data_IF_959100092065
#
_entry.id   IF_959100092065
#
_cell.length_a   1.000
_cell.length_b   1.000
_cell.length_c   1.000
_cell.angle_alpha   90.00
_cell.angle_beta   90.00
_cell.angle_gamma   90.00
#
_symmetry.space_group_name_H-M   'P 1'
#
loop_
_entity.id
_entity.type
_entity.pdbx_description
1 polymer ?
2 polymer ?
3 non-polymer ?
4 non-polymer ?
5 non-polymer ?
6 non-polymer ?
7 water ?
#
# COMPACT_ATOMS: atom_id res chain seq x y z
N UNK A 3 -15.96 15.76 13.44
CA UNK A 3 -15.53 15.80 14.86
C UNK A 3 -14.70 17.05 15.13
N UNK A 4 -13.52 17.11 14.50
CA UNK A 4 -12.61 18.26 14.51
C UNK A 4 -12.12 18.63 15.91
N UNK A 5 -12.46 17.82 16.93
CA UNK A 5 -11.94 17.98 18.27
C UNK A 5 -10.98 16.85 18.61
N UNK A 6 -9.82 17.20 19.17
CA UNK A 6 -8.69 16.29 19.31
C UNK A 6 -8.70 15.60 20.69
N UNK A 7 -9.60 14.61 20.85
CA UNK A 7 -9.72 13.79 22.05
C UNK A 7 -8.79 12.57 21.95
N UNK A 8 -8.43 11.99 23.09
CA UNK A 8 -7.53 10.85 23.12
C UNK A 8 -8.33 9.61 23.51
N UNK A 9 -8.62 8.73 22.53
CA UNK A 9 -9.35 7.50 22.76
C UNK A 9 -8.40 6.35 23.11
N UNK A 10 -7.10 6.55 22.90
CA UNK A 10 -6.08 5.55 23.20
C UNK A 10 -5.63 5.72 24.65
N UNK A 11 -5.71 4.64 25.43
CA UNK A 11 -5.33 4.70 26.84
C UNK A 11 -3.84 5.01 26.96
N UNK A 12 -3.05 4.71 25.91
CA UNK A 12 -1.65 5.10 25.88
C UNK A 12 -1.12 4.97 24.45
N UNK A 13 0.05 5.54 24.20
CA UNK A 13 0.57 5.69 22.85
C UNK A 13 1.57 4.59 22.55
N UNK A 14 1.06 3.35 22.62
CA UNK A 14 1.85 2.14 22.36
C UNK A 14 1.03 1.13 21.56
N UNK A 15 1.72 0.08 21.13
CA UNK A 15 1.12 -1.06 20.45
C UNK A 15 0.06 -1.67 21.35
N UNK A 16 0.33 -1.68 22.66
CA UNK A 16 -0.56 -2.25 23.66
C UNK A 16 -1.80 -1.38 23.75
N UNK A 17 -1.60 -0.06 23.74
CA UNK A 17 -2.71 0.88 23.70
C UNK A 17 -3.60 0.65 22.48
N UNK A 18 -2.97 0.47 21.31
CA UNK A 18 -3.71 0.28 20.08
C UNK A 18 -4.43 -1.08 20.12
N UNK A 19 -3.83 -2.09 20.77
CA UNK A 19 -4.41 -3.42 20.84
C UNK A 19 -5.72 -3.42 21.64
N UNK A 20 -5.70 -2.76 22.79
CA UNK A 20 -6.89 -2.64 23.62
C UNK A 20 -7.95 -1.84 22.86
N UNK A 21 -7.55 -0.71 22.25
CA UNK A 21 -8.47 0.03 21.43
C UNK A 21 -9.07 -0.87 20.36
N UNK A 22 -8.22 -1.70 19.73
CA UNK A 22 -8.68 -2.54 18.63
C UNK A 22 -9.70 -3.56 19.13
N UNK A 23 -9.74 -3.81 20.45
CA UNK A 23 -10.68 -4.79 20.96
C UNK A 23 -11.82 -4.12 21.73
N UNK A 24 -11.82 -2.78 21.74
CA UNK A 24 -12.94 -2.01 22.26
C UNK A 24 -14.11 -2.12 21.28
N UNK A 25 -15.32 -1.83 21.78
CA UNK A 25 -16.53 -1.81 20.96
C UNK A 25 -16.47 -0.67 19.94
N UNK A 26 -15.60 0.31 20.20
CA UNK A 26 -15.57 1.53 19.41
C UNK A 26 -14.82 1.33 18.08
N UNK A 27 -13.93 0.34 18.01
CA UNK A 27 -13.10 0.17 16.83
C UNK A 27 -13.69 -0.91 15.93
N UNK A 28 -14.35 -0.48 14.85
CA UNK A 28 -15.04 -1.43 13.99
C UNK A 28 -14.58 -1.27 12.54
N UNK A 29 -14.16 -0.07 12.16
CA UNK A 29 -13.78 0.25 10.79
C UNK A 29 -12.29 0.61 10.77
N UNK A 30 -11.50 -0.20 10.05
CA UNK A 30 -10.06 -0.05 10.03
C UNK A 30 -9.61 0.18 8.59
N UNK A 31 -8.77 1.21 8.37
CA UNK A 31 -8.16 1.47 7.07
C UNK A 31 -6.64 1.30 7.17
N UNK A 32 -6.11 0.42 6.33
CA UNK A 32 -4.68 0.31 6.18
C UNK A 32 -4.21 1.15 5.00
N UNK A 33 -3.08 1.83 5.20
CA UNK A 33 -2.31 2.43 4.13
C UNK A 33 -0.97 1.71 4.08
N UNK A 34 -0.64 1.13 2.92
CA UNK A 34 0.54 0.30 2.76
C UNK A 34 1.41 0.82 1.61
N UNK A 35 2.70 0.52 1.70
CA UNK A 35 3.61 0.72 0.58
C UNK A 35 4.69 -0.34 0.55
N UNK A 36 5.79 0.00 -0.12
CA UNK A 36 6.80 -0.97 -0.54
C UNK A 36 7.42 -1.70 0.62
N UNK A 37 7.41 -1.08 1.80
CA UNK A 37 7.97 -1.71 2.99
C UNK A 37 7.30 -3.04 3.34
N UNK A 38 6.05 -3.28 2.90
CA UNK A 38 5.34 -4.50 3.24
C UNK A 38 5.58 -5.59 2.20
N UNK A 39 6.31 -5.28 1.13
CA UNK A 39 6.62 -6.27 0.12
C UNK A 39 8.13 -6.50 -0.05
N UNK A 40 8.98 -5.85 0.77
CA UNK A 40 10.43 -6.07 0.69
C UNK A 40 10.79 -7.50 1.10
N UNK A 41 10.17 -8.06 2.15
CA UNK A 41 10.51 -9.42 2.56
C UNK A 41 9.95 -10.45 1.57
N UNK A 42 9.13 -10.02 0.59
CA UNK A 42 8.81 -10.88 -0.55
C UNK A 42 9.83 -10.73 -1.68
N UNK A 43 10.79 -9.80 -1.58
CA UNK A 43 11.87 -9.71 -2.56
C UNK A 43 11.58 -8.71 -3.68
N UNK A 44 10.47 -7.96 -3.57
CA UNK A 44 10.26 -6.80 -4.42
C UNK A 44 10.97 -5.62 -3.76
N UNK A 45 11.99 -5.02 -4.40
CA UNK A 45 12.69 -3.88 -3.78
C UNK A 45 11.84 -2.61 -3.77
N UNK A 46 12.17 -1.69 -2.86
CA UNK A 46 11.67 -0.33 -2.93
C UNK A 46 12.84 0.58 -3.32
N UNK A 47 12.56 1.61 -4.12
CA UNK A 47 13.63 2.36 -4.76
C UNK A 47 13.86 3.67 -4.03
N UNK A 48 13.27 3.82 -2.83
CA UNK A 48 13.59 4.95 -1.97
C UNK A 48 14.36 4.47 -0.74
N UNK A 49 14.58 3.15 -0.64
CA UNK A 49 15.46 2.59 0.36
C UNK A 49 16.90 2.96 0.00
N UNK A 50 17.72 3.43 0.97
CA UNK A 50 19.14 3.65 0.71
C UNK A 50 19.81 2.41 0.13
N UNK A 51 19.72 1.30 0.85
CA UNK A 51 20.28 0.03 0.42
C UNK A 51 19.22 -0.78 -0.33
N UNK A 52 19.59 -1.32 -1.50
CA UNK A 52 18.64 -2.00 -2.37
C UNK A 52 17.53 -1.02 -2.77
N UNK A 53 17.93 0.01 -3.52
CA UNK A 53 17.02 0.98 -4.08
C UNK A 53 17.67 1.72 -5.25
N UNK A 54 16.83 2.10 -6.24
CA UNK A 54 17.27 2.89 -7.38
C UNK A 54 16.71 4.32 -7.24
N UNK A 66 17.54 8.89 -13.59
CA UNK A 66 16.73 9.04 -12.34
C UNK A 66 15.43 8.24 -12.44
N UNK A 67 14.37 8.78 -11.82
CA UNK A 67 13.05 8.17 -11.83
C UNK A 67 12.38 8.33 -13.20
N UNK A 68 13.17 8.49 -14.27
CA UNK A 68 12.61 8.58 -15.61
C UNK A 68 11.84 7.31 -15.94
N UNK A 69 12.40 6.13 -15.59
CA UNK A 69 11.78 4.85 -15.85
C UNK A 69 10.32 4.88 -15.40
N UNK A 70 10.04 5.48 -14.25
CA UNK A 70 8.70 5.43 -13.67
C UNK A 70 7.84 6.60 -14.13
N UNK A 71 8.42 7.54 -14.90
CA UNK A 71 7.70 8.72 -15.35
C UNK A 71 7.02 8.43 -16.68
N UNK A 72 5.86 9.06 -16.87
CA UNK A 72 4.98 8.74 -17.99
C UNK A 72 5.52 9.33 -19.29
N UNK A 73 6.07 10.56 -19.24
CA UNK A 73 6.57 11.19 -20.45
C UNK A 73 7.71 10.36 -21.04
N UNK A 74 8.60 9.85 -20.16
CA UNK A 74 9.73 9.02 -20.60
C UNK A 74 9.24 7.63 -21.04
N UNK A 75 8.12 7.16 -20.47
CA UNK A 75 7.57 5.87 -20.88
C UNK A 75 7.05 5.97 -22.31
N UNK A 76 6.42 7.10 -22.64
CA UNK A 76 5.77 7.27 -23.94
C UNK A 76 6.82 7.25 -25.06
N UNK A 77 7.83 8.11 -24.95
CA UNK A 77 8.93 8.16 -25.91
C UNK A 77 9.65 6.80 -25.94
N UNK A 78 10.14 6.36 -24.78
CA UNK A 78 10.94 5.14 -24.73
C UNK A 78 10.37 4.15 -23.72
N UNK A 79 9.47 3.23 -24.16
CA UNK A 79 8.87 2.24 -23.28
C UNK A 79 9.77 1.07 -22.92
N UNK A 80 10.86 0.89 -23.68
CA UNK A 80 11.71 -0.29 -23.55
C UNK A 80 12.49 -0.34 -22.22
N UNK A 81 13.17 0.75 -21.75
CA UNK A 81 13.84 0.73 -20.45
C UNK A 81 13.00 0.13 -19.32
N UNK A 82 11.73 0.56 -19.24
CA UNK A 82 10.83 0.06 -18.20
C UNK A 82 10.73 -1.46 -18.30
N UNK A 83 10.39 -1.98 -19.49
CA UNK A 83 10.10 -3.39 -19.65
C UNK A 83 11.34 -4.25 -19.36
N UNK A 84 12.52 -3.73 -19.71
CA UNK A 84 13.75 -4.46 -19.48
C UNK A 84 14.04 -4.57 -17.98
N UNK A 85 13.54 -3.60 -17.20
CA UNK A 85 13.75 -3.58 -15.75
C UNK A 85 12.71 -4.46 -15.07
N UNK A 86 11.43 -4.30 -15.45
CA UNK A 86 10.36 -5.12 -14.90
C UNK A 86 10.78 -6.59 -14.93
N UNK A 87 11.55 -6.98 -15.96
CA UNK A 87 12.10 -8.32 -16.05
C UNK A 87 13.05 -8.55 -14.88
N UNK A 88 14.08 -7.71 -14.79
CA UNK A 88 15.05 -7.79 -13.70
C UNK A 88 14.29 -8.00 -12.39
N UNK A 89 13.23 -7.21 -12.16
CA UNK A 89 12.56 -7.17 -10.87
C UNK A 89 11.42 -8.19 -10.76
N UNK A 90 11.03 -8.82 -11.86
CA UNK A 90 9.88 -9.73 -11.83
C UNK A 90 10.24 -10.90 -10.92
N UNK A 91 9.49 -11.12 -9.81
CA UNK A 91 9.78 -12.18 -8.86
C UNK A 91 9.41 -13.58 -9.36
N UNK A 92 10.24 -14.57 -9.03
CA UNK A 92 9.99 -15.95 -9.41
C UNK A 92 8.67 -16.47 -8.86
N UNK A 93 8.43 -16.19 -7.57
CA UNK A 93 7.26 -16.68 -6.86
C UNK A 93 6.53 -15.47 -6.28
N UNK A 94 5.19 -15.53 -6.21
CA UNK A 94 4.42 -14.48 -5.56
C UNK A 94 3.96 -14.97 -4.19
N UNK A 95 4.72 -14.64 -3.13
CA UNK A 95 4.40 -15.11 -1.80
C UNK A 95 4.14 -13.92 -0.88
N UNK A 96 2.86 -13.57 -0.60
CA UNK A 96 2.56 -12.47 0.30
C UNK A 96 3.19 -12.66 1.67
N UNK A 97 3.37 -11.57 2.39
CA UNK A 97 4.11 -11.55 3.64
C UNK A 97 3.15 -11.63 4.83
N UNK A 98 3.72 -11.71 6.03
CA UNK A 98 2.94 -11.70 7.27
C UNK A 98 2.06 -10.45 7.31
N UNK A 99 2.63 -9.28 6.93
CA UNK A 99 1.97 -7.96 6.93
C UNK A 99 0.71 -8.06 6.06
N UNK A 100 0.76 -8.80 4.93
CA UNK A 100 -0.37 -8.95 4.02
C UNK A 100 -1.43 -9.85 4.65
N UNK A 101 -0.96 -10.97 5.20
CA UNK A 101 -1.88 -11.96 5.75
C UNK A 101 -2.56 -11.40 6.98
N UNK A 102 -1.86 -10.46 7.63
CA UNK A 102 -2.41 -9.69 8.74
C UNK A 102 -3.62 -8.91 8.25
N UNK A 103 -3.54 -8.37 7.03
CA UNK A 103 -4.64 -7.60 6.48
C UNK A 103 -5.78 -8.53 6.10
N UNK A 104 -5.43 -9.74 5.64
CA UNK A 104 -6.40 -10.80 5.43
C UNK A 104 -7.14 -11.10 6.75
N UNK A 105 -6.46 -11.05 7.89
CA UNK A 105 -7.11 -11.38 9.15
C UNK A 105 -8.11 -10.29 9.54
N UNK A 106 -7.72 -9.03 9.36
CA UNK A 106 -8.64 -7.90 9.51
C UNK A 106 -9.94 -8.14 8.73
N UNK A 107 -9.80 -8.58 7.47
CA UNK A 107 -10.94 -8.82 6.59
C UNK A 107 -11.86 -9.90 7.15
N UNK A 108 -11.29 -11.09 7.38
CA UNK A 108 -12.01 -12.26 7.87
C UNK A 108 -12.74 -11.96 9.19
N UNK A 109 -12.12 -11.13 10.05
CA UNK A 109 -12.68 -10.75 11.34
C UNK A 109 -13.60 -9.54 11.21
N UNK A 110 -13.72 -8.98 10.01
CA UNK A 110 -14.76 -8.01 9.71
C UNK A 110 -14.36 -6.59 10.08
N UNK A 111 -13.05 -6.33 10.23
CA UNK A 111 -12.61 -5.01 10.66
C UNK A 111 -12.14 -4.17 9.48
N UNK A 112 -11.85 -4.82 8.35
CA UNK A 112 -11.16 -4.15 7.26
C UNK A 112 -12.17 -3.37 6.42
N UNK A 113 -12.19 -2.05 6.60
CA UNK A 113 -12.94 -1.19 5.71
C UNK A 113 -12.25 -1.12 4.35
N UNK A 114 -10.98 -0.71 4.31
CA UNK A 114 -10.29 -0.69 3.03
C UNK A 114 -8.80 -0.88 3.24
N UNK A 115 -8.12 -1.43 2.22
CA UNK A 115 -6.67 -1.35 2.12
C UNK A 115 -6.36 -0.45 0.94
N UNK A 116 -5.68 0.67 1.23
CA UNK A 116 -5.24 1.61 0.22
C UNK A 116 -3.75 1.39 -0.04
N UNK A 117 -3.38 0.87 -1.21
CA UNK A 117 -2.00 0.48 -1.44
C UNK A 117 -1.32 1.27 -2.56
N UNK A 118 -0.01 1.49 -2.40
CA UNK A 118 0.82 2.13 -3.40
C UNK A 118 1.51 1.09 -4.28
N UNK A 119 1.61 -0.13 -3.79
CA UNK A 119 2.28 -1.22 -4.51
C UNK A 119 1.47 -1.70 -5.71
N UNK A 120 2.18 -2.21 -6.73
CA UNK A 120 1.59 -2.71 -7.98
C UNK A 120 1.82 -4.21 -8.13
N UNK A 121 2.16 -4.91 -7.01
CA UNK A 121 2.68 -6.28 -7.07
C UNK A 121 1.59 -7.34 -7.00
N UNK A 122 0.35 -6.97 -6.69
CA UNK A 122 -0.81 -7.85 -6.61
C UNK A 122 -0.76 -8.75 -5.37
N UNK A 123 0.03 -8.45 -4.35
CA UNK A 123 0.19 -9.38 -3.24
C UNK A 123 -0.99 -9.32 -2.27
N UNK A 124 -1.62 -8.15 -2.16
CA UNK A 124 -2.85 -8.01 -1.40
C UNK A 124 -3.93 -8.99 -1.86
N UNK A 125 -4.03 -9.19 -3.17
CA UNK A 125 -5.05 -10.05 -3.77
C UNK A 125 -4.71 -11.53 -3.58
N UNK A 126 -3.42 -11.83 -3.72
CA UNK A 126 -2.93 -13.17 -3.49
C UNK A 126 -3.10 -13.56 -2.01
N UNK A 127 -3.05 -12.60 -1.08
CA UNK A 127 -3.34 -12.88 0.32
C UNK A 127 -4.86 -12.97 0.55
N UNK A 128 -5.66 -12.53 -0.42
CA UNK A 128 -7.07 -12.84 -0.42
C UNK A 128 -7.96 -11.63 -0.17
N UNK A 129 -7.41 -10.42 -0.25
CA UNK A 129 -8.25 -9.24 -0.31
C UNK A 129 -8.95 -9.21 -1.66
N UNK A 130 -10.21 -8.78 -1.67
CA UNK A 130 -10.98 -8.71 -2.90
C UNK A 130 -10.97 -7.27 -3.42
N UNK A 131 -11.46 -7.09 -4.64
CA UNK A 131 -11.54 -5.77 -5.27
C UNK A 131 -12.19 -4.80 -4.29
N UNK A 132 -13.26 -5.26 -3.64
CA UNK A 132 -14.07 -4.40 -2.79
C UNK A 132 -13.22 -3.87 -1.63
N UNK A 133 -12.22 -4.64 -1.21
CA UNK A 133 -11.45 -4.31 -0.02
C UNK A 133 -10.30 -3.37 -0.35
N UNK A 134 -10.08 -3.08 -1.64
CA UNK A 134 -8.75 -2.76 -2.09
C UNK A 134 -8.80 -1.54 -2.99
N UNK A 135 -7.90 -0.59 -2.73
CA UNK A 135 -7.69 0.53 -3.63
C UNK A 135 -6.23 0.49 -4.07
N UNK A 136 -6.00 0.01 -5.29
CA UNK A 136 -4.70 0.04 -5.90
C UNK A 136 -4.49 1.44 -6.47
N UNK A 137 -4.12 2.35 -5.57
CA UNK A 137 -3.97 3.77 -5.87
C UNK A 137 -2.95 4.03 -6.98
N UNK A 138 -1.91 3.21 -7.09
CA UNK A 138 -0.97 3.34 -8.19
C UNK A 138 -1.18 2.24 -9.23
N UNK A 139 -2.40 1.71 -9.30
CA UNK A 139 -2.71 0.63 -10.23
C UNK A 139 -2.04 -0.69 -9.82
N UNK A 140 -1.82 -1.53 -10.83
CA UNK A 140 -1.40 -2.91 -10.63
C UNK A 140 -0.93 -3.51 -11.95
N UNK A 141 -0.19 -4.62 -11.82
CA UNK A 141 0.30 -5.42 -12.93
C UNK A 141 -0.69 -6.52 -13.31
N UNK A 142 -1.73 -6.72 -12.49
CA UNK A 142 -2.57 -7.90 -12.63
C UNK A 142 -3.18 -7.92 -14.02
N UNK A 143 -3.60 -6.73 -14.48
CA UNK A 143 -4.14 -6.57 -15.82
C UNK A 143 -3.33 -5.51 -16.57
N UNK A 144 -3.38 -5.60 -17.91
CA UNK A 144 -2.74 -4.66 -18.81
C UNK A 144 -3.76 -4.20 -19.85
N UNK A 145 -3.55 -3.05 -20.48
CA UNK A 145 -4.49 -2.54 -21.48
C UNK A 145 -3.75 -1.96 -22.67
N UNK A 146 -4.31 -2.21 -23.85
CA UNK A 146 -3.93 -1.51 -25.06
C UNK A 146 -4.13 -0.02 -24.84
N UNK A 147 -3.05 0.75 -25.03
CA UNK A 147 -3.06 2.19 -24.84
C UNK A 147 -3.90 2.89 -25.92
N UNK A 148 -4.26 2.18 -26.99
CA UNK A 148 -4.98 2.83 -28.06
C UNK A 148 -6.44 3.04 -27.67
N UNK A 149 -6.84 4.32 -27.60
CA UNK A 149 -8.06 4.78 -26.97
C UNK A 149 -9.31 4.08 -27.52
N UNK A 150 -9.31 3.76 -28.81
CA UNK A 150 -10.41 3.11 -29.48
C UNK A 150 -10.29 1.59 -29.42
N UNK A 151 -9.31 1.08 -28.68
CA UNK A 151 -9.13 -0.37 -28.56
C UNK A 151 -9.30 -0.76 -27.09
N UNK A 152 -8.27 -0.48 -26.26
CA UNK A 152 -8.33 -0.70 -24.82
C UNK A 152 -8.58 -2.16 -24.51
N UNK A 153 -8.02 -3.06 -25.33
CA UNK A 153 -8.14 -4.49 -25.14
C UNK A 153 -7.42 -4.88 -23.85
N UNK A 154 -8.03 -5.75 -23.03
CA UNK A 154 -7.48 -6.13 -21.74
C UNK A 154 -6.70 -7.43 -21.86
N UNK A 155 -5.51 -7.47 -21.26
CA UNK A 155 -4.65 -8.64 -21.27
C UNK A 155 -4.30 -8.99 -19.83
N UNK A 156 -4.17 -10.29 -19.49
CA UNK A 156 -3.81 -10.71 -18.14
C UNK A 156 -2.31 -10.83 -17.97
N UNK A 157 -1.88 -11.13 -16.73
CA UNK A 157 -0.47 -11.08 -16.33
C UNK A 157 0.35 -12.20 -16.99
N UNK A 158 -0.30 -13.32 -17.32
CA UNK A 158 0.36 -14.43 -18.00
C UNK A 158 0.99 -13.92 -19.29
N UNK A 159 0.14 -13.20 -20.03
CA UNK A 159 0.44 -12.66 -21.35
C UNK A 159 1.50 -11.59 -21.22
N UNK A 160 1.25 -10.66 -20.31
CA UNK A 160 2.14 -9.52 -20.11
C UNK A 160 3.50 -10.05 -19.67
N UNK A 161 3.48 -11.08 -18.82
CA UNK A 161 4.71 -11.69 -18.34
C UNK A 161 5.44 -12.38 -19.50
N UNK A 162 4.71 -13.13 -20.33
CA UNK A 162 5.34 -13.81 -21.46
C UNK A 162 6.07 -12.78 -22.32
N UNK A 163 5.45 -11.61 -22.53
CA UNK A 163 6.10 -10.55 -23.29
C UNK A 163 7.34 -10.07 -22.55
N UNK A 164 7.19 -9.76 -21.26
CA UNK A 164 8.28 -9.16 -20.49
C UNK A 164 9.47 -10.12 -20.49
N UNK A 165 9.23 -11.38 -20.12
CA UNK A 165 10.27 -12.40 -20.06
C UNK A 165 10.68 -12.83 -21.48
N UNK A 166 9.78 -12.70 -22.47
CA UNK A 166 10.15 -12.90 -23.86
C UNK A 166 11.17 -11.85 -24.29
N UNK A 167 11.16 -10.69 -23.60
CA UNK A 167 11.95 -9.53 -23.98
C UNK A 167 11.39 -8.93 -25.28
N UNK A 168 10.11 -9.25 -25.59
CA UNK A 168 9.39 -8.64 -26.69
C UNK A 168 8.49 -7.56 -26.11
N UNK A 169 8.51 -6.34 -26.70
CA UNK A 169 7.67 -5.26 -26.23
C UNK A 169 6.22 -5.62 -26.53
N UNK A 170 5.32 -5.58 -25.51
CA UNK A 170 3.94 -6.01 -25.69
C UNK A 170 3.18 -5.17 -26.71
N UNK A 171 2.64 -5.84 -27.73
CA UNK A 171 1.82 -5.19 -28.72
C UNK A 171 0.46 -5.88 -28.76
N UNK A 172 -0.58 -5.05 -28.82
CA UNK A 172 -1.96 -5.50 -28.86
C UNK A 172 -2.16 -6.36 -30.10
N UNK A 173 -2.87 -7.48 -29.95
CA UNK A 173 -3.04 -8.43 -31.03
C UNK A 173 -4.08 -7.93 -32.03
N UNK A 174 -4.93 -6.97 -31.60
CA UNK A 174 -5.96 -6.40 -32.43
C UNK A 174 -5.51 -5.14 -33.17
N UNK A 175 -4.65 -4.29 -32.58
CA UNK A 175 -4.30 -3.02 -33.21
C UNK A 175 -2.79 -2.74 -33.24
N UNK A 176 -1.97 -3.51 -32.50
CA UNK A 176 -0.52 -3.41 -32.57
C UNK A 176 0.01 -2.16 -31.85
N UNK A 177 -0.85 -1.53 -31.05
CA UNK A 177 -0.42 -0.44 -30.18
C UNK A 177 0.30 -1.03 -28.97
N UNK A 178 1.05 -0.21 -28.25
CA UNK A 178 1.71 -0.67 -27.03
C UNK A 178 0.66 -1.16 -26.05
N UNK A 179 0.96 -2.25 -25.33
CA UNK A 179 0.12 -2.69 -24.22
C UNK A 179 0.84 -2.37 -22.91
N UNK A 180 0.30 -1.41 -22.14
CA UNK A 180 0.91 -0.92 -20.92
C UNK A 180 0.31 -1.65 -19.72
N UNK A 181 1.11 -2.09 -18.71
CA UNK A 181 0.55 -2.61 -17.47
C UNK A 181 -0.35 -1.55 -16.81
N UNK A 182 -1.48 -1.96 -16.21
CA UNK A 182 -2.46 -1.02 -15.68
C UNK A 182 -1.94 -0.27 -14.45
N UNK A 183 -0.65 0.09 -14.45
CA UNK A 183 -0.04 0.78 -13.32
C UNK A 183 -0.10 2.29 -13.59
N UNK A 184 -0.11 3.10 -12.52
CA UNK A 184 -0.08 4.56 -12.64
C UNK A 184 1.39 4.97 -12.62
N UNK A 185 1.85 5.68 -13.65
CA UNK A 185 3.21 6.21 -13.67
C UNK A 185 3.24 7.57 -12.98
N UNK A 186 4.45 7.95 -12.54
CA UNK A 186 4.71 9.31 -12.11
C UNK A 186 4.35 10.27 -13.24
N UNK A 187 3.53 11.27 -12.90
CA UNK A 187 3.03 12.26 -13.85
C UNK A 187 1.57 11.98 -14.21
N UNK A 188 1.14 10.72 -14.06
CA UNK A 188 -0.20 10.31 -14.44
C UNK A 188 -1.20 10.61 -13.33
N UNK A 189 -2.47 10.76 -13.71
CA UNK A 189 -3.54 10.88 -12.75
C UNK A 189 -3.77 9.51 -12.11
N UNK A 190 -4.16 9.54 -10.82
CA UNK A 190 -4.57 8.35 -10.08
C UNK A 190 -5.96 7.92 -10.55
N UNK A 191 -6.37 6.66 -10.27
CA UNK A 191 -7.66 6.16 -10.72
C UNK A 191 -8.80 6.87 -10.00
N UNK A 192 -9.98 6.88 -10.62
CA UNK A 192 -11.06 7.71 -10.14
C UNK A 192 -11.62 7.15 -8.83
N UNK A 193 -11.54 5.82 -8.65
CA UNK A 193 -12.10 5.15 -7.49
C UNK A 193 -11.30 5.52 -6.24
N UNK A 194 -10.03 5.91 -6.41
CA UNK A 194 -9.21 6.41 -5.32
C UNK A 194 -9.95 7.51 -4.56
N UNK A 195 -10.57 8.43 -5.31
CA UNK A 195 -11.16 9.63 -4.74
C UNK A 195 -12.57 9.37 -4.25
N UNK A 196 -13.33 8.54 -4.96
CA UNK A 196 -14.71 8.24 -4.58
C UNK A 196 -14.72 7.48 -3.26
N UNK A 197 -13.76 6.55 -3.12
CA UNK A 197 -13.63 5.73 -1.93
C UNK A 197 -13.13 6.58 -0.78
N UNK A 198 -12.16 7.44 -1.09
CA UNK A 198 -11.48 8.27 -0.12
C UNK A 198 -12.49 9.22 0.52
N UNK A 199 -13.39 9.78 -0.29
CA UNK A 199 -14.39 10.71 0.19
C UNK A 199 -15.38 10.02 1.12
N UNK A 200 -15.58 8.71 0.97
CA UNK A 200 -16.57 8.02 1.79
C UNK A 200 -15.92 7.37 2.99
N UNK A 201 -14.79 6.69 2.76
CA UNK A 201 -14.12 5.84 3.74
C UNK A 201 -13.68 6.61 4.98
N UNK A 202 -13.21 7.84 4.80
CA UNK A 202 -12.51 8.54 5.85
C UNK A 202 -13.48 9.23 6.80
N UNK A 203 -14.80 9.16 6.51
CA UNK A 203 -15.80 9.74 7.37
C UNK A 203 -15.95 8.89 8.63
N UNK A 204 -15.86 7.56 8.50
CA UNK A 204 -16.25 6.66 9.58
C UNK A 204 -15.19 5.59 9.81
N UNK A 205 -13.92 5.99 9.64
CA UNK A 205 -12.78 5.17 10.00
C UNK A 205 -12.51 5.31 11.50
N UNK A 206 -12.27 4.19 12.18
CA UNK A 206 -12.01 4.18 13.62
C UNK A 206 -10.53 3.97 13.93
N UNK A 207 -9.73 3.60 12.91
CA UNK A 207 -8.33 3.34 13.11
C UNK A 207 -7.62 3.34 11.76
N UNK A 208 -6.44 3.96 11.74
CA UNK A 208 -5.66 4.08 10.53
C UNK A 208 -4.36 3.31 10.76
N UNK A 209 -4.11 2.33 9.90
CA UNK A 209 -3.01 1.43 10.08
C UNK A 209 -2.04 1.62 8.93
N UNK A 210 -0.94 2.33 9.20
CA UNK A 210 -0.07 2.82 8.15
C UNK A 210 1.20 1.99 8.16
N UNK A 211 1.42 1.22 7.10
CA UNK A 211 2.43 0.17 7.15
C UNK A 211 3.32 0.20 5.92
N UNK A 212 4.63 0.33 6.17
CA UNK A 212 5.66 0.09 5.17
C UNK A 212 5.64 1.14 4.07
N UNK A 213 5.42 2.41 4.45
CA UNK A 213 5.47 3.54 3.54
C UNK A 213 6.08 4.73 4.29
N UNK A 214 6.97 5.48 3.64
CA UNK A 214 7.48 6.70 4.23
C UNK A 214 6.62 7.89 3.82
N UNK A 215 5.57 7.65 3.02
CA UNK A 215 4.53 8.64 2.80
C UNK A 215 5.11 9.85 2.07
N UNK A 216 5.96 9.62 1.07
CA UNK A 216 6.61 10.72 0.36
C UNK A 216 6.10 10.79 -1.07
N UNK A 217 4.97 10.11 -1.35
CA UNK A 217 4.32 10.16 -2.64
C UNK A 217 2.91 10.73 -2.47
N UNK A 218 2.62 11.76 -3.28
CA UNK A 218 1.33 12.42 -3.27
C UNK A 218 0.56 12.00 -4.51
N UNK A 219 -0.79 12.04 -4.49
CA UNK A 219 -1.57 12.52 -3.35
C UNK A 219 -1.75 11.49 -2.23
N UNK A 220 -1.21 10.28 -2.44
CA UNK A 220 -1.40 9.19 -1.50
C UNK A 220 -1.15 9.69 -0.07
N UNK A 221 -0.01 10.35 0.13
CA UNK A 221 0.44 10.72 1.46
C UNK A 221 -0.62 11.52 2.21
N UNK A 222 -1.43 12.29 1.50
CA UNK A 222 -2.34 13.20 2.15
C UNK A 222 -3.53 12.46 2.76
N UNK A 223 -3.58 11.13 2.64
CA UNK A 223 -4.72 10.35 3.13
C UNK A 223 -4.81 10.43 4.65
N UNK A 224 -3.68 10.62 5.32
CA UNK A 224 -3.66 10.59 6.77
C UNK A 224 -4.40 11.79 7.35
N UNK A 225 -4.42 12.89 6.59
CA UNK A 225 -5.05 14.13 7.01
C UNK A 225 -6.56 14.09 6.78
N UNK A 226 -7.02 13.09 6.00
CA UNK A 226 -8.43 12.92 5.70
C UNK A 226 -9.10 12.23 6.89
N UNK A 227 -8.30 11.53 7.69
CA UNK A 227 -8.80 10.88 8.89
C UNK A 227 -9.30 11.93 9.87
N UNK A 228 -10.51 11.75 10.44
CA UNK A 228 -10.93 12.54 11.60
C UNK A 228 -9.84 12.61 12.66
N UNK A 229 -9.81 13.76 13.34
CA UNK A 229 -8.70 14.10 14.22
C UNK A 229 -8.70 13.21 15.46
N UNK A 230 -9.78 12.43 15.64
CA UNK A 230 -9.93 11.53 16.78
C UNK A 230 -9.56 10.10 16.45
N UNK A 231 -9.50 9.74 15.16
CA UNK A 231 -9.08 8.41 14.77
C UNK A 231 -7.62 8.20 15.19
N UNK A 232 -7.31 7.19 16.05
CA UNK A 232 -5.94 6.78 16.27
C UNK A 232 -5.25 6.37 14.98
N UNK A 233 -3.95 6.66 14.88
CA UNK A 233 -3.17 6.31 13.71
C UNK A 233 -1.89 5.59 14.11
N UNK A 234 -1.77 4.32 13.72
CA UNK A 234 -0.57 3.54 14.01
C UNK A 234 0.33 3.46 12.77
N UNK A 235 1.63 3.75 12.95
CA UNK A 235 2.65 3.58 11.92
C UNK A 235 3.51 2.37 12.25
N UNK A 236 3.67 1.48 11.26
CA UNK A 236 4.60 0.35 11.37
C UNK A 236 5.59 0.50 10.23
N UNK A 237 6.87 0.72 10.57
CA UNK A 237 7.83 1.16 9.57
C UNK A 237 9.24 1.17 10.16
N UNK A 238 10.25 1.04 9.30
CA UNK A 238 11.63 1.11 9.77
C UNK A 238 11.91 2.46 10.43
N UNK A 239 11.30 3.54 9.92
CA UNK A 239 11.56 4.90 10.39
C UNK A 239 10.24 5.67 10.54
N UNK A 240 10.27 6.75 11.32
CA UNK A 240 9.10 7.60 11.44
C UNK A 240 8.84 8.25 10.08
N UNK A 241 7.57 8.56 9.81
CA UNK A 241 7.22 9.34 8.65
C UNK A 241 5.86 10.02 8.87
N UNK A 242 5.59 11.06 8.06
CA UNK A 242 4.30 11.70 8.02
C UNK A 242 4.15 12.82 9.05
N UNK A 243 5.25 13.09 9.79
CA UNK A 243 5.39 14.29 10.59
C UNK A 243 5.45 15.50 9.66
N UNK A 244 4.83 16.62 10.04
CA UNK A 244 4.85 17.80 9.20
C UNK A 244 6.27 18.38 9.11
N UNK A 245 6.68 18.78 7.90
CA UNK A 245 7.97 19.43 7.74
C UNK A 245 7.95 20.75 8.51
N UNK A 246 9.04 21.09 9.24
CA UNK A 246 9.06 22.33 10.01
C UNK A 246 8.99 23.60 9.16
N UNK A 247 9.29 23.49 7.86
CA UNK A 247 9.36 24.66 6.99
C UNK A 247 8.10 24.77 6.13
N UNK A 248 7.55 23.64 5.70
CA UNK A 248 6.37 23.64 4.86
C UNK A 248 5.13 23.79 5.74
N UNK A 249 5.18 23.25 6.95
CA UNK A 249 4.16 23.56 7.96
C UNK A 249 3.95 25.06 8.07
N UNK A 250 5.08 25.79 8.00
CA UNK A 250 5.14 27.23 8.01
C UNK A 250 4.19 27.82 6.95
N UNK A 251 4.03 27.12 5.82
CA UNK A 251 2.98 27.39 4.84
C UNK A 251 2.05 26.18 4.73
N UNK A 255 -2.05 20.36 7.37
CA UNK A 255 -2.71 20.02 8.65
C UNK A 255 -2.92 18.53 8.78
N UNK A 256 -2.83 18.01 10.01
CA UNK A 256 -3.14 16.62 10.31
C UNK A 256 -1.93 15.71 10.10
N UNK A 257 -0.72 16.30 10.08
CA UNK A 257 0.52 15.53 10.05
C UNK A 257 0.66 14.68 11.32
N UNK A 258 1.59 13.73 11.31
CA UNK A 258 1.72 12.77 12.39
C UNK A 258 2.39 13.46 13.58
N UNK A 259 1.95 13.09 14.80
CA UNK A 259 2.62 13.55 16.00
C UNK A 259 2.79 12.39 16.95
N UNK A 260 3.97 11.77 16.89
CA UNK A 260 4.32 10.71 17.82
C UNK A 260 4.90 11.28 19.10
N UNK A 261 5.48 12.49 19.06
CA UNK A 261 6.48 12.83 20.06
C UNK A 261 6.18 14.08 20.91
N UNK A 262 5.49 15.08 20.34
CA UNK A 262 5.22 16.33 21.06
C UNK A 262 4.34 16.07 22.28
N UNK A 263 4.11 17.11 23.09
CA UNK A 263 3.28 16.99 24.28
C UNK A 263 1.81 17.01 23.86
N UNK A 264 1.56 17.47 22.62
CA UNK A 264 0.23 17.42 22.03
C UNK A 264 0.02 16.12 21.24
N UNK A 265 0.70 15.04 21.65
CA UNK A 265 0.46 13.74 21.05
C UNK A 265 -0.73 13.09 21.77
N UNK A 266 -1.63 12.48 21.01
CA UNK A 266 -2.85 11.92 21.59
C UNK A 266 -3.36 10.71 20.81
N UNK A 267 -2.96 10.55 19.54
CA UNK A 267 -3.53 9.51 18.69
C UNK A 267 -2.54 8.85 17.72
N UNK A 268 -1.26 9.25 17.72
CA UNK A 268 -0.31 8.74 16.72
C UNK A 268 0.74 7.89 17.42
N UNK A 269 0.96 6.66 16.93
CA UNK A 269 1.91 5.73 17.54
C UNK A 269 2.91 5.23 16.48
N UNK A 270 4.20 5.22 16.83
CA UNK A 270 5.20 4.69 15.92
C UNK A 270 5.74 3.38 16.49
N UNK A 271 5.61 2.31 15.71
CA UNK A 271 6.34 1.08 15.95
C UNK A 271 7.36 0.93 14.83
N UNK A 272 8.63 1.04 15.21
CA UNK A 272 9.74 1.05 14.29
C UNK A 272 10.38 -0.32 14.24
N UNK A 273 10.45 -0.86 13.01
CA UNK A 273 11.07 -2.14 12.71
C UNK A 273 10.50 -2.71 11.42
N UNK A 274 10.55 -4.03 11.28
CA UNK A 274 10.03 -4.71 10.10
C UNK A 274 8.52 -4.88 10.23
N UNK A 275 7.79 -4.62 9.15
CA UNK A 275 6.34 -4.73 9.19
C UNK A 275 5.88 -6.13 9.57
N UNK A 276 6.69 -7.13 9.23
CA UNK A 276 6.35 -8.51 9.48
C UNK A 276 6.45 -8.80 10.97
N UNK A 277 7.36 -8.10 11.67
CA UNK A 277 7.57 -8.32 13.09
C UNK A 277 6.59 -7.48 13.90
N UNK A 278 6.32 -6.26 13.45
CA UNK A 278 5.30 -5.41 14.05
C UNK A 278 3.91 -6.04 13.94
N UNK A 279 3.54 -6.48 12.74
CA UNK A 279 2.22 -7.06 12.51
C UNK A 279 2.13 -8.36 13.30
N UNK A 280 3.28 -9.03 13.45
CA UNK A 280 3.33 -10.26 14.21
C UNK A 280 3.09 -9.97 15.69
N UNK A 281 3.75 -8.91 16.19
CA UNK A 281 3.72 -8.56 17.60
C UNK A 281 2.34 -7.99 17.95
N UNK A 282 1.76 -7.24 17.03
CA UNK A 282 0.43 -6.70 17.21
C UNK A 282 -0.58 -7.85 17.27
N UNK A 283 -0.41 -8.85 16.40
CA UNK A 283 -1.30 -10.00 16.42
C UNK A 283 -1.17 -10.71 17.76
N UNK A 284 -0.01 -10.62 18.38
CA UNK A 284 0.23 -11.40 19.58
C UNK A 284 -0.57 -10.79 20.74
N UNK A 285 -0.73 -9.47 20.70
CA UNK A 285 -1.45 -8.78 21.76
C UNK A 285 -2.93 -9.07 21.61
N UNK A 286 -3.33 -9.32 20.36
CA UNK A 286 -4.72 -9.48 19.98
C UNK A 286 -5.17 -10.93 20.15
N UNK A 287 -4.24 -11.85 20.42
CA UNK A 287 -4.56 -13.27 20.49
C UNK A 287 -4.80 -13.87 19.10
N UNK A 288 -4.16 -13.27 18.07
CA UNK A 288 -4.27 -13.75 16.70
C UNK A 288 -3.01 -14.50 16.26
N UNK A 289 -1.98 -14.57 17.11
CA UNK A 289 -0.68 -15.03 16.67
C UNK A 289 -0.80 -16.39 15.98
N UNK A 290 -1.53 -17.32 16.59
CA UNK A 290 -1.61 -18.67 16.07
C UNK A 290 -2.29 -18.65 14.70
N UNK A 291 -3.51 -18.09 14.63
CA UNK A 291 -4.21 -18.00 13.36
C UNK A 291 -3.26 -17.54 12.27
N UNK A 292 -2.51 -16.47 12.57
CA UNK A 292 -1.62 -15.85 11.61
C UNK A 292 -0.45 -16.77 11.28
N UNK A 293 0.01 -17.55 12.27
CA UNK A 293 1.06 -18.53 12.02
C UNK A 293 0.54 -19.64 11.11
N UNK A 294 -0.70 -20.08 11.33
CA UNK A 294 -1.30 -21.15 10.55
C UNK A 294 -1.50 -20.66 9.11
N UNK A 295 -2.18 -19.52 8.97
CA UNK A 295 -2.50 -18.92 7.69
C UNK A 295 -1.27 -18.76 6.80
N UNK A 296 -0.26 -18.04 7.27
CA UNK A 296 0.95 -17.82 6.49
C UNK A 296 1.55 -19.17 6.06
N UNK A 297 1.64 -20.11 6.99
CA UNK A 297 2.30 -21.38 6.74
C UNK A 297 1.51 -22.19 5.70
N UNK A 298 0.19 -22.09 5.77
CA UNK A 298 -0.66 -22.86 4.88
C UNK A 298 -0.73 -22.21 3.49
N UNK A 299 -0.75 -20.88 3.42
CA UNK A 299 -0.82 -20.23 2.13
C UNK A 299 0.51 -20.38 1.41
N UNK A 300 1.62 -20.18 2.13
CA UNK A 300 2.95 -20.39 1.58
C UNK A 300 3.10 -21.79 1.02
N UNK A 301 2.74 -22.79 1.81
CA UNK A 301 2.84 -24.18 1.37
C UNK A 301 1.99 -24.42 0.13
N UNK A 302 0.76 -23.88 0.12
CA UNK A 302 -0.14 -23.98 -1.02
C UNK A 302 0.50 -23.36 -2.27
N UNK A 303 1.15 -22.21 -2.11
CA UNK A 303 1.89 -21.58 -3.19
C UNK A 303 3.14 -22.41 -3.53
N UNK A 304 3.88 -22.88 -2.53
CA UNK A 304 5.06 -23.69 -2.81
C UNK A 304 4.70 -24.91 -3.65
N UNK A 305 3.43 -25.34 -3.60
CA UNK A 305 2.98 -26.59 -4.21
C UNK A 305 2.30 -26.43 -5.57
N UNK A 306 2.61 -25.34 -6.29
CA UNK A 306 2.05 -25.12 -7.62
C UNK A 306 2.84 -25.97 -8.65
N UNK B 2 -5.01 15.78 -8.28
CA UNK B 2 -3.56 15.85 -8.69
C UNK B 2 -3.09 14.51 -9.26
N UNK B 3 -1.76 14.41 -9.40
CA UNK B 3 -1.10 13.38 -10.20
C UNK B 3 0.06 12.80 -9.39
N UNK B 4 0.39 11.52 -9.62
CA UNK B 4 1.46 10.91 -8.87
C UNK B 4 2.73 11.73 -9.05
N UNK B 5 3.37 12.11 -7.93
CA UNK B 5 4.60 12.87 -7.95
C UNK B 5 5.28 12.81 -6.58
N UNK B 6 6.62 12.72 -6.59
CA UNK B 6 7.41 12.90 -5.38
C UNK B 6 7.11 14.28 -4.82
N UNK B 7 7.08 14.39 -3.49
CA UNK B 7 6.90 15.67 -2.83
C UNK B 7 7.60 15.63 -1.47
#
# INVERSE_FOLDING_TARGET
SLGSQKERLLDELTLEGVARYMQSERCRRVICLVGAGISTSAGIPDFRSPSTGLYDNLEKYHLPYPEAIFEISYFKKHPEPFFALAKELYPGQFKPTICHYFMRLLKDKGLLLRCYTQNIDTLERIAGLEQEDLVEAHGTFYTSHCVSASCRHEYPLSWMKEKIFSEVTPKCEDCQSLVKPDIVFFGESLPARFFSCMQSDFLKVDLLLVMGTSLQVQPFASLISKAPLSTPRLLINKEKAGQSDPFLGMIMGLGGGMDFDSKKAYRDVAWLGECDQGCLALAELLGWKKELEDLVRREHASIDAQS
APRKQLA
#
